data_IF_116256319284
#
_entry.id   IF_116256319284
#
_cell.length_a   1.000
_cell.length_b   1.000
_cell.length_c   1.000
_cell.angle_alpha   90.00
_cell.angle_beta   90.00
_cell.angle_gamma   90.00
#
_symmetry.space_group_name_H-M   'P 1'
#
loop_
_entity.id
_entity.type
_entity.pdbx_description
1 polymer ?
#
# COMPACT_ATOMS: atom_id res chain seq x y z
N UNK A 1 -11.31 25.55 26.27
CA UNK A 1 -11.88 26.35 25.33
C UNK A 1 -11.65 25.65 24.09
N UNK A 2 -10.68 25.49 23.59
CA UNK A 2 -10.79 24.03 22.27
C UNK A 2 -11.00 22.72 22.61
N UNK A 3 -10.73 22.21 24.15
CA UNK A 3 -10.54 20.76 24.30
C UNK A 3 -11.84 20.05 24.49
N UNK A 4 -13.05 21.30 25.37
CA UNK A 4 -14.51 20.95 25.64
C UNK A 4 -14.93 20.45 24.15
N UNK A 5 -14.70 21.60 23.75
CA UNK A 5 -15.31 21.09 21.98
C UNK A 5 -14.71 19.97 21.50
N UNK A 6 -13.80 19.57 21.32
CA UNK A 6 -13.37 18.70 20.67
C UNK A 6 -13.93 17.52 21.32
N UNK A 7 -13.92 17.22 22.72
CA UNK A 7 -14.76 16.44 23.25
C UNK A 7 -16.15 16.38 22.97
N UNK A 8 -17.14 16.98 22.96
CA UNK A 8 -18.42 17.07 22.63
C UNK A 8 -18.92 16.75 21.24
N UNK A 9 -17.58 16.63 20.47
CA UNK A 9 -17.61 15.95 19.16
C UNK A 9 -17.24 14.28 19.19
N UNK A 10 -16.62 14.41 19.99
CA UNK A 10 -15.91 12.63 19.67
C UNK A 10 -16.87 11.70 20.74
N UNK A 11 -17.58 12.34 21.49
CA UNK A 11 -18.81 11.35 21.92
C UNK A 11 -20.42 11.70 20.70
N UNK A 12 -19.76 12.20 19.98
CA UNK A 12 -21.35 12.31 18.47
C UNK A 12 -22.11 13.01 19.28
N UNK A 13 -22.41 13.77 20.12
CA UNK A 13 -23.40 15.18 20.45
C UNK A 13 -23.22 15.86 19.34
N UNK A 14 -23.56 16.00 18.05
CA UNK A 14 -23.76 17.16 16.85
C UNK A 14 -24.34 18.26 17.84
N UNK A 15 -25.43 18.08 18.18
CA UNK A 15 -26.30 19.37 18.76
C UNK A 15 -25.91 20.54 19.74
N UNK A 16 -25.11 19.79 21.17
CA UNK A 16 -24.38 19.78 21.89
C UNK A 16 -22.96 20.90 21.37
N UNK A 17 -22.22 19.93 20.89
CA UNK A 17 -21.01 20.82 19.68
C UNK A 17 -21.50 22.04 19.31
N UNK A 18 -22.77 22.01 18.62
CA UNK A 18 -23.19 23.49 17.74
C UNK A 18 -23.42 24.45 19.13
N UNK A 19 -23.96 23.98 19.81
CA UNK A 19 -24.39 25.13 21.03
C UNK A 19 -23.57 25.85 21.80
N UNK A 20 -22.20 24.77 21.88
CA UNK A 20 -21.23 25.45 22.71
C UNK A 20 -20.21 26.73 21.35
N UNK A 21 -20.36 26.20 20.47
CA UNK A 21 -19.71 26.83 19.20
C UNK A 21 -20.22 28.21 19.22
N UNK A 22 -21.47 28.20 18.92
CA UNK A 22 -22.69 29.68 19.71
C UNK A 22 -22.58 30.12 20.57
N UNK A 23 -22.14 29.51 21.67
CA UNK A 23 -21.91 30.15 23.11
C UNK A 23 -20.43 30.77 23.05
N UNK A 24 -19.74 30.16 22.05
CA UNK A 24 -18.04 31.13 22.75
C UNK A 24 -17.69 31.73 21.34
N UNK A 25 -18.42 31.95 20.12
CA UNK A 25 -18.21 32.62 18.79
C UNK A 25 -19.31 33.61 18.79
N UNK A 26 -20.60 33.74 19.49
CA UNK A 26 -21.67 33.92 19.02
C UNK A 26 -22.75 33.87 17.98
N UNK A 27 -24.00 34.37 18.11
CA UNK A 27 -24.75 34.08 16.99
C UNK A 27 -24.64 34.24 15.55
N UNK A 28 -23.54 33.93 15.34
CA UNK A 28 -23.06 34.22 13.83
C UNK A 28 -23.55 32.64 12.79
N UNK A 29 -24.63 32.46 11.97
CA UNK A 29 -24.34 31.31 11.47
C UNK A 29 -22.81 31.10 10.15
N UNK A 30 -21.92 30.26 11.32
CA UNK A 30 -20.70 29.66 11.17
C UNK A 30 -20.59 29.06 9.63
N UNK A 31 -20.53 29.08 8.83
CA UNK A 31 -20.48 28.37 7.50
C UNK A 31 -19.13 27.89 7.05
N UNK A 32 -18.74 26.88 6.29
CA UNK A 32 -17.60 26.16 6.74
C UNK A 32 -16.92 27.54 5.06
N UNK A 33 -17.61 28.20 4.86
CA UNK A 33 -16.88 29.47 3.86
C UNK A 33 -16.08 30.58 4.49
N UNK A 34 -15.88 30.34 6.47
CA UNK A 34 -15.65 31.24 7.15
C UNK A 34 -14.00 30.98 7.44
N UNK A 35 -14.09 29.70 7.81
CA UNK A 35 -12.45 29.48 7.48
C UNK A 35 -11.47 29.44 6.42
N UNK A 36 -10.27 30.16 7.06
CA UNK A 36 -9.52 30.10 6.15
C UNK A 36 -8.95 28.91 5.08
N UNK A 37 -8.34 29.22 3.94
CA UNK A 37 -8.54 28.17 2.55
C UNK A 37 -7.71 26.68 3.14
N UNK A 38 -6.84 27.05 4.18
CA UNK A 38 -6.01 25.89 4.31
C UNK A 38 -7.08 24.89 5.65
N UNK A 39 -7.53 25.59 6.51
CA UNK A 39 -8.11 25.36 7.75
C UNK A 39 -9.68 24.25 6.63
N UNK A 40 -10.42 25.14 5.44
CA UNK A 40 -11.46 24.36 4.44
C UNK A 40 -10.34 23.09 4.17
N UNK A 41 -9.50 23.15 3.62
CA UNK A 41 -8.92 21.82 3.23
C UNK A 41 -8.25 20.83 3.91
N UNK A 42 -7.97 21.07 5.30
CA UNK A 42 -7.42 20.29 6.38
C UNK A 42 -8.92 19.62 6.70
N UNK A 43 -9.93 20.16 6.94
CA UNK A 43 -11.16 19.70 6.96
C UNK A 43 -11.67 18.59 6.08
N UNK A 44 -11.45 19.31 4.95
CA UNK A 44 -11.66 18.40 3.23
C UNK A 44 -11.36 17.37 3.55
N UNK A 45 -10.15 16.91 3.81
CA UNK A 45 -9.12 16.27 3.80
C UNK A 45 -9.29 15.02 4.87
N UNK A 46 -9.85 16.11 5.89
CA UNK A 46 -9.93 14.60 7.26
C UNK A 46 -11.64 14.05 6.85
N UNK A 47 -12.60 14.86 6.16
CA UNK A 47 -13.80 14.35 5.88
C UNK A 47 -13.55 13.34 4.47
N UNK A 48 -12.65 13.76 3.63
CA UNK A 48 -12.56 12.56 2.89
C UNK A 48 -11.64 10.78 3.29
N UNK A 49 -10.74 11.41 4.56
CA UNK A 49 -10.44 10.42 5.23
C UNK A 49 -11.38 9.44 5.86
N UNK A 50 -12.46 10.39 6.57
CA UNK A 50 -13.74 9.39 7.75
C UNK A 50 -14.10 8.89 6.15
N UNK A 51 -14.88 8.94 4.86
CA UNK A 51 -15.96 8.92 4.28
C UNK A 51 -15.17 7.68 3.16
N UNK A 52 -13.46 7.79 3.27
CA UNK A 52 -13.05 6.40 2.53
C UNK A 52 -13.16 5.47 3.66
N UNK A 53 -12.55 5.43 4.96
CA UNK A 53 -12.65 4.57 6.19
C UNK A 53 -13.94 3.95 6.15
N UNK A 54 -15.02 4.69 6.06
CA UNK A 54 -16.50 4.43 6.06
C UNK A 54 -17.23 3.78 4.86
N UNK A 55 -16.47 3.90 3.81
CA UNK A 55 -16.65 3.37 2.25
C UNK A 55 -16.18 1.90 2.42
N UNK A 56 -14.76 1.98 2.62
CA UNK A 56 -14.16 0.59 3.04
C UNK A 56 -14.60 -0.11 4.10
N UNK A 57 -14.82 0.14 5.21
CA UNK A 57 -15.70 -0.83 6.37
C UNK A 57 -17.12 -1.60 5.13
N UNK A 58 -17.68 -0.44 4.66
CA UNK A 58 -19.15 -1.00 4.42
C UNK A 58 -19.04 -1.98 2.97
N UNK A 59 -17.77 -2.20 1.77
CA UNK A 59 -17.32 -2.77 1.54
C UNK A 59 -16.85 -4.01 1.69
N UNK A 60 -16.20 -3.82 2.96
CA UNK A 60 -15.55 -4.87 3.79
C UNK A 60 -16.88 -5.82 4.23
N UNK A 61 -17.94 -5.03 4.64
CA UNK A 61 -19.15 -5.89 5.35
C UNK A 61 -20.10 -6.83 4.19
N UNK A 62 -20.08 -6.26 2.90
CA UNK A 62 -20.66 -6.98 2.04
C UNK A 62 -19.55 -8.05 1.56
N UNK A 63 -18.50 -7.72 1.26
CA UNK A 63 -17.61 -8.97 0.72
C UNK A 63 -17.56 -9.89 2.09
N UNK A 64 -17.09 -10.04 3.13
CA UNK A 64 -16.96 -10.74 4.28
C UNK A 64 -18.87 -11.72 4.73
N UNK A 65 -19.71 -11.15 4.23
CA UNK A 65 -20.82 -11.58 4.78
C UNK A 65 -21.16 -12.59 2.95
N UNK A 66 -20.67 -12.50 1.83
CA UNK A 66 -20.67 -12.80 0.83
C UNK A 66 -19.74 -13.78 0.31
N UNK A 67 -18.26 -13.84 0.68
CA UNK A 67 -17.31 -14.79 0.21
C UNK A 67 -17.81 -16.01 0.11
N UNK A 68 -18.38 -16.64 0.99
CA UNK A 68 -18.33 -18.34 1.37
C UNK A 68 -19.58 -17.88 -0.38
N UNK A 69 -20.20 -17.13 -0.62
CA UNK A 69 -21.12 -17.24 -1.19
C UNK A 69 -20.61 -17.43 -2.75
N UNK A 70 -19.91 -16.27 -2.92
CA UNK A 70 -18.94 -16.19 -4.40
C UNK A 70 -17.94 -17.12 -4.64
N UNK A 71 -17.58 -17.92 -3.40
CA UNK A 71 -16.24 -18.77 -3.60
C UNK A 71 -17.34 -20.38 -4.25
N UNK A 72 -18.60 -20.38 -3.64
CA UNK A 72 -19.19 -21.71 -4.68
C UNK A 72 -19.91 -21.69 -5.54
N UNK A 73 -20.36 -20.05 -5.93
CA UNK A 73 -20.55 -20.15 -7.39
C UNK A 73 -19.18 -20.06 -8.50
N UNK A 74 -18.18 -19.49 -7.71
CA UNK A 74 -17.08 -20.18 -8.79
C UNK A 74 -16.98 -21.19 -8.76
N UNK A 75 -16.83 -21.83 -7.70
CA UNK A 75 -16.60 -23.54 -7.64
C UNK A 75 -17.86 -24.54 -8.77
N UNK A 76 -19.02 -23.57 -8.86
CA UNK A 76 -20.02 -24.22 -9.69
C UNK A 76 -19.87 -23.66 -10.96
N UNK A 77 -18.62 -23.11 -10.95
CA UNK A 77 -18.78 -22.11 -12.11
C UNK A 77 -20.16 -21.16 -12.53
N UNK A 78 -20.55 -20.76 -11.87
CA UNK A 78 -21.85 -19.83 -11.77
C UNK A 78 -21.27 -18.13 -11.87
N UNK A 79 -21.97 -17.59 -12.54
CA UNK A 79 -21.27 -16.03 -12.99
C UNK A 79 -21.57 -14.97 -11.25
N UNK A 80 -20.35 -14.37 -10.75
CA UNK A 80 -21.49 -13.81 -9.67
C UNK A 80 -21.98 -12.43 -9.72
N UNK A 81 -23.20 -12.16 -9.43
CA UNK A 81 -24.01 -11.28 -9.14
C UNK A 81 -23.11 -9.94 -9.50
N UNK A 82 -23.39 -8.85 -10.44
CA UNK A 82 -22.59 -7.40 -10.30
C UNK A 82 -22.73 -6.90 -8.92
N UNK A 83 -22.98 -6.57 -8.61
CA UNK A 83 -23.30 -5.95 -7.26
C UNK A 83 -21.89 -6.67 -6.13
N UNK A 84 -22.13 -7.94 -6.15
CA UNK A 84 -21.44 -8.75 -5.07
C UNK A 84 -19.72 -9.26 -5.86
N UNK A 85 -19.51 -9.29 -7.05
CA UNK A 85 -18.16 -8.94 -7.49
C UNK A 85 -17.42 -7.47 -7.73
N UNK A 86 -18.78 -6.59 -7.88
CA UNK A 86 -17.77 -5.35 -8.08
C UNK A 86 -17.37 -4.77 -6.15
N UNK A 87 -18.35 -4.85 -5.22
CA UNK A 87 -17.70 -4.97 -3.76
C UNK A 87 -16.64 -5.78 -3.48
N UNK A 88 -16.54 -7.17 -4.05
CA UNK A 88 -15.55 -8.12 -4.07
C UNK A 88 -14.53 -7.63 -4.49
N UNK A 89 -14.37 -7.21 -5.82
CA UNK A 89 -13.14 -6.82 -6.52
C UNK A 89 -13.14 -5.08 -5.73
N UNK A 90 -14.00 -3.89 -5.14
CA UNK A 90 -13.33 -3.35 -4.53
C UNK A 90 -12.51 -3.25 -3.15
N UNK A 91 -12.92 -4.30 -2.74
CA UNK A 91 -12.47 -4.74 -0.99
C UNK A 91 -10.96 -5.56 -1.66
N UNK A 92 -10.68 -6.46 -2.64
CA UNK A 92 -9.76 -7.47 -2.20
C UNK A 92 -8.70 -6.35 -2.72
N UNK A 93 -8.75 -5.32 -3.99
CA UNK A 93 -7.80 -4.42 -4.56
C UNK A 93 -7.40 -3.53 -3.38
N UNK A 94 -8.28 -2.92 -2.87
CA UNK A 94 -7.54 -2.08 -1.67
C UNK A 94 -6.87 -3.09 -0.57
N UNK A 95 -6.99 -3.97 -0.52
CA UNK A 95 -6.30 -4.98 0.92
C UNK A 95 -5.08 -5.13 0.16
N UNK A 96 -4.82 -5.56 -1.33
CA UNK A 96 -3.73 -5.12 -2.10
C UNK A 96 -2.56 -4.25 -1.91
N UNK A 97 -3.53 -3.04 -2.34
CA UNK A 97 -3.18 -1.81 -2.23
C UNK A 97 -2.06 -1.47 -1.00
N UNK A 98 -2.92 -1.48 0.03
CA UNK A 98 -2.86 -1.13 1.43
C UNK A 98 -1.87 -1.93 1.76
N UNK A 99 -1.42 -3.37 1.93
CA UNK A 99 -0.25 -4.61 1.82
C UNK A 99 0.85 -3.95 1.43
N UNK A 100 0.98 -3.48 0.34
CA UNK A 100 1.74 -2.54 -0.48
C UNK A 100 2.64 -1.70 -0.01
N UNK A 101 1.45 -0.80 0.19
CA UNK A 101 1.72 0.97 0.97
C UNK A 101 2.63 0.95 2.15
N UNK A 102 2.29 -0.65 3.24
CA UNK A 102 2.93 -0.60 4.33
C UNK A 102 4.85 -0.61 4.08
N UNK A 103 5.27 -0.13 5.21
CA UNK A 103 6.78 0.20 5.51
C UNK A 103 6.87 -1.29 6.61
N UNK A 104 7.45 -2.72 6.41
CA UNK A 104 7.48 -2.98 5.49
C UNK A 104 6.44 -3.82 4.58
N UNK A 105 6.33 -4.04 3.38
CA UNK A 105 5.31 -4.04 2.76
C UNK A 105 5.14 -5.91 3.55
N UNK A 106 3.64 -6.09 2.98
CA UNK A 106 3.07 -7.38 3.64
C UNK A 106 2.86 -8.24 2.32
N UNK A 107 3.71 -9.26 2.23
CA UNK A 107 3.50 -9.82 0.81
C UNK A 107 2.93 -10.97 1.03
N UNK A 108 2.75 -11.89 2.37
CA UNK A 108 1.70 -12.99 2.92
C UNK A 108 0.38 -12.27 2.65
N UNK A 109 0.18 -11.13 2.42
CA UNK A 109 -1.36 -10.94 2.70
C UNK A 109 -1.56 -10.17 1.13
N UNK A 110 -0.73 -9.54 0.44
CA UNK A 110 -0.43 -9.88 -1.27
C UNK A 110 -0.82 -10.85 -1.72
N UNK A 111 -0.27 -12.38 -1.61
CA UNK A 111 -0.01 -13.06 -2.38
C UNK A 111 -1.36 -14.06 -1.65
N UNK A 112 -1.96 -14.03 -0.83
CA UNK A 112 -2.94 -14.37 -0.02
C UNK A 112 -4.24 -13.55 -0.80
N UNK A 113 -4.34 -12.25 -1.08
CA UNK A 113 -5.21 -11.63 -2.20
C UNK A 113 -5.36 -11.92 -3.49
N UNK A 114 -4.35 -12.31 -3.97
CA UNK A 114 -4.12 -12.48 -5.44
C UNK A 114 -5.09 -13.53 -5.79
N UNK A 115 -4.51 -14.67 -4.63
CA UNK A 115 -5.40 -16.01 -5.01
C UNK A 115 -6.76 -15.93 -4.61
N UNK A 116 -6.98 -14.83 -3.83
CA UNK A 116 -8.71 -15.05 -3.69
C UNK A 116 -9.47 -14.43 -4.94
N UNK A 117 -8.71 -13.26 -5.41
CA UNK A 117 -8.70 -12.86 -7.13
C UNK A 117 -8.90 -14.01 -7.69
N UNK A 118 -7.63 -14.72 -8.17
CA UNK A 118 -7.55 -15.41 -8.98
C UNK A 118 -8.90 -16.40 -9.28
N UNK A 119 -9.35 -17.26 -7.61
CA UNK A 119 -10.30 -18.60 -6.95
C UNK A 119 -11.48 -18.23 -7.85
N UNK A 120 -12.26 -16.93 -7.09
CA UNK A 120 -13.13 -16.07 -7.66
C UNK A 120 -13.51 -15.70 -8.75
N UNK A 121 -12.66 -15.41 -10.12
CA UNK A 121 -12.32 -15.29 -11.19
C UNK A 121 -12.73 -13.80 -10.93
N UNK A 122 -12.06 -12.85 -10.45
CA UNK A 122 -12.46 -11.52 -10.01
C UNK A 122 -11.12 -10.51 -10.80
N UNK A 123 -11.42 -9.69 -10.93
CA UNK A 123 -10.70 -8.62 -12.05
C UNK A 123 -9.49 -8.00 -10.63
N UNK A 124 -8.36 -7.98 -11.20
CA UNK A 124 -7.53 -7.26 -10.50
C UNK A 124 -7.53 -5.74 -11.03
N UNK A 125 -7.25 -4.28 -10.33
CA UNK A 125 -7.14 -3.24 -10.90
C UNK A 125 -5.38 -3.01 -11.14
N UNK A 126 -5.06 -3.58 -12.72
CA UNK A 126 -3.66 -4.15 -12.67
C UNK A 126 -2.56 -2.71 -12.69
N UNK A 127 -3.62 -1.48 -13.44
CA UNK A 127 -3.12 -0.20 -12.99
C UNK A 127 -2.75 0.11 -11.83
N UNK A 128 -3.55 0.61 -10.91
CA UNK A 128 -3.33 1.14 -9.23
C UNK A 128 -2.27 0.00 -8.71
N UNK A 129 -2.58 -1.26 -8.80
CA UNK A 129 -1.86 -2.32 -8.37
C UNK A 129 -0.35 -2.58 -8.39
N UNK A 130 -0.17 -2.60 -10.06
CA UNK A 130 1.23 -2.50 -10.95
C UNK A 130 1.85 -0.97 -10.33
N UNK A 131 1.30 0.15 -10.12
CA UNK A 131 1.97 1.46 -9.32
C UNK A 131 2.16 1.35 -8.17
N UNK A 132 1.44 0.69 -7.70
CA UNK A 132 1.83 0.65 -5.73
C UNK A 132 3.06 -0.15 -5.18
N UNK A 133 2.94 -1.88 -6.61
CA UNK A 133 4.11 -2.49 -6.16
C UNK A 133 5.36 -1.86 -6.84
N UNK A 134 5.52 -1.64 -8.00
CA UNK A 134 7.19 -0.16 -8.45
C UNK A 134 7.35 0.15 -7.40
N UNK A 135 6.21 1.04 -6.76
CA UNK A 135 6.52 2.03 -5.44
C UNK A 135 7.15 1.43 -4.18
N UNK A 136 6.66 0.08 -3.41
CA UNK A 136 7.11 -0.79 -3.06
C UNK A 136 8.47 -1.65 -2.69
N UNK A 137 8.54 -1.89 -4.03
CA UNK A 137 10.14 -2.44 -4.90
C UNK A 137 11.45 -1.17 -5.10
N UNK A 138 10.60 -0.35 -4.98
CA UNK A 138 11.53 0.94 -4.96
C UNK A 138 12.11 1.01 -3.73
N UNK A 139 11.24 1.57 -2.33
CA UNK A 139 11.61 1.72 -1.52
C UNK A 139 11.92 0.74 -0.72
N UNK A 140 11.95 -0.76 -0.74
CA UNK A 140 13.17 -1.56 -0.72
C UNK A 140 14.41 -1.50 -0.84
N UNK A 141 14.40 -1.32 -2.09
CA UNK A 141 15.72 -0.97 -2.93
C UNK A 141 16.66 -0.09 -2.03
N UNK A 142 15.61 0.96 -1.61
CA UNK A 142 16.50 2.21 -1.07
C UNK A 142 16.54 1.83 -0.11
N UNK A 143 15.79 1.09 0.73
CA UNK A 143 15.90 0.56 2.25
C UNK A 143 17.31 -0.28 2.16
N UNK A 144 17.50 -1.16 1.39
CA UNK A 144 18.91 -2.28 1.40
C UNK A 144 19.85 -1.04 0.99
N UNK A 145 20.20 0.43 0.34
CA UNK A 145 21.33 0.76 -0.25
C UNK A 145 21.50 1.39 0.79
N UNK A 146 20.71 2.23 1.58
CA UNK A 146 20.67 3.51 2.62
C UNK A 146 21.17 2.43 3.93
N UNK A 147 20.60 1.03 4.47
CA UNK A 147 20.58 0.89 5.69
C UNK A 147 21.75 -0.01 6.60
N UNK A 148 22.74 0.36 5.51
CA UNK A 148 23.99 -0.75 5.77
C UNK A 148 23.83 -2.25 5.30
N UNK A 149 22.68 -2.46 4.43
CA UNK A 149 22.64 -4.00 3.57
C UNK A 149 22.20 -4.80 5.27
N UNK A 150 20.79 -4.23 5.36
CA UNK A 150 20.31 -5.29 5.74
C UNK A 150 20.03 -5.89 4.98
N UNK A 151 19.73 -7.45 4.85
CA UNK A 151 19.16 -8.37 4.24
C UNK A 151 17.91 -8.36 4.15
N UNK A 152 17.17 -8.36 4.92
CA UNK A 152 15.99 -8.27 5.51
C UNK A 152 14.83 -7.74 4.13
N UNK A 153 15.40 -6.13 3.83
CA UNK A 153 15.03 -5.28 3.06
C UNK A 153 14.91 -6.53 1.30
N UNK A 154 16.27 -6.37 1.19
CA UNK A 154 16.75 -7.19 -0.24
C UNK A 154 15.95 -9.13 -0.21
N UNK A 155 15.25 -9.16 1.24
CA UNK A 155 14.48 -10.84 0.60
C UNK A 155 13.39 -10.15 0.85
N UNK A 156 12.43 -9.63 0.97
CA UNK A 156 11.46 -8.87 0.84
C UNK A 156 11.38 -8.38 -1.04
N UNK A 157 12.26 -7.45 -1.20
CA UNK A 157 12.23 -7.17 -2.45
C UNK A 157 12.71 -8.36 -3.45
N UNK A 158 12.99 -9.45 -3.36
CA UNK A 158 13.08 -10.89 -3.82
C UNK A 158 11.77 -11.79 -4.03
N UNK A 159 10.90 -11.06 -2.56
CA UNK A 159 9.56 -12.24 -2.53
C UNK A 159 8.48 -11.26 -3.14
N UNK A 160 8.72 -10.40 -3.26
CA UNK A 160 7.57 -9.17 -4.34
C UNK A 160 8.00 -9.39 -5.74
N UNK A 161 9.01 -9.24 -6.02
CA UNK A 161 9.62 -9.22 -7.69
C UNK A 161 9.38 -10.87 -8.14
N UNK A 162 9.79 -12.11 -7.12
CA UNK A 162 9.27 -12.94 -7.49
C UNK A 162 7.79 -13.09 -7.74
N UNK A 163 6.75 -13.13 -6.74
CA UNK A 163 5.75 -12.94 -6.48
C UNK A 163 4.60 -12.47 -7.96
N UNK A 164 5.40 -10.76 -8.47
CA UNK A 164 4.87 -10.37 -9.90
C UNK A 164 4.82 -11.51 -10.91
N UNK A 165 6.38 -11.75 -11.18
CA UNK A 165 6.22 -13.03 -11.90
C UNK A 165 6.00 -14.09 -12.23
N UNK A 166 5.76 -14.97 -10.89
CA UNK A 166 4.71 -15.72 -10.76
C UNK A 166 3.27 -15.35 -11.00
N UNK A 167 2.65 -13.99 -10.96
CA UNK A 167 1.53 -13.96 -11.02
C UNK A 167 1.60 -13.36 -12.75
N UNK A 168 2.56 -13.06 -12.98
CA UNK A 168 2.07 -12.42 -15.09
C UNK A 168 1.71 -10.71 -14.32
N UNK A 169 2.50 -10.12 -13.33
CA UNK A 169 1.57 -9.12 -12.95
C UNK A 169 2.66 -7.81 -13.93
N UNK A 170 2.39 -6.61 -14.36
CA UNK A 170 3.01 -5.69 -15.19
C UNK A 170 3.41 -4.72 -14.26
N UNK A 171 4.61 -4.95 -13.87
CA UNK A 171 5.51 -3.78 -13.09
C UNK A 171 6.49 -3.02 -13.82
N UNK A 172 6.58 -2.41 -13.75
CA UNK A 172 7.80 -1.48 -14.02
C UNK A 172 8.60 -1.33 -13.08
N UNK A 173 10.19 -2.10 -12.93
CA UNK A 173 11.01 -1.80 -11.90
C UNK A 173 12.07 -1.24 -12.76
N UNK A 174 12.18 -0.54 -13.59
CA UNK A 174 13.30 0.66 -14.05
C UNK A 174 13.92 1.32 -12.88
N UNK A 175 13.35 1.63 -12.04
CA UNK A 175 14.18 2.30 -11.08
C UNK A 175 14.69 1.37 -9.71
N UNK A 176 14.28 0.18 -9.91
CA UNK A 176 14.87 -1.02 -8.87
C UNK A 176 16.18 -1.71 -9.80
N UNK A 177 16.29 -1.91 -10.97
CA UNK A 177 17.19 -2.07 -11.68
C UNK A 177 18.28 -1.56 -11.85
N UNK A 178 17.80 0.14 -12.25
CA UNK A 178 19.11 1.08 -12.27
C UNK A 178 20.10 1.08 -10.55
N UNK A 179 19.14 0.64 -9.52
CA UNK A 179 20.22 0.95 -8.59
C UNK A 179 20.34 -0.05 -8.29
N UNK A 180 19.64 -1.39 -8.62
CA UNK A 180 20.45 -2.53 -8.81
C UNK A 180 22.09 -2.54 -9.69
N UNK A 181 22.07 -2.15 -10.48
CA UNK A 181 23.07 -2.17 -11.41
C UNK A 181 24.42 -1.01 -10.57
N UNK A 182 23.67 0.24 -10.62
CA UNK A 182 24.86 0.88 -9.00
C UNK A 182 25.14 0.55 -8.06
N UNK A 183 24.92 -0.13 -7.40
CA UNK A 183 25.39 -1.35 -6.25
C UNK A 183 25.73 -2.14 -7.05
N UNK A 184 25.76 -3.35 -7.59
CA UNK A 184 26.97 -4.29 -7.95
C UNK A 184 28.07 -3.54 -8.90
N UNK A 185 27.66 -2.58 -9.67
CA UNK A 185 29.58 -1.59 -9.95
C UNK A 185 29.68 -1.53 -9.35
N UNK A 186 29.45 -0.47 -7.86
CA UNK A 186 30.75 -0.54 -6.92
C UNK A 186 31.22 -1.05 -6.30
N UNK A 187 30.63 -2.84 -5.94
CA UNK A 187 31.06 -3.57 -5.28
C UNK A 187 32.44 -4.56 -6.32
N UNK A 188 32.14 -3.89 -7.93
CA UNK A 188 33.09 -4.26 -8.49
C UNK A 188 34.09 -3.66 -8.52
N UNK A 189 34.29 -2.42 -9.02
CA UNK A 189 35.51 -1.33 -8.70
C UNK A 189 34.70 -0.22 -7.76
N UNK A 190 35.70 -0.57 -6.62
CA UNK A 190 35.16 0.40 -5.65
C UNK A 190 35.91 1.52 -5.49
N UNK A 191 35.55 3.00 -5.50
CA UNK A 191 35.78 3.99 -5.95
C UNK A 191 37.14 3.77 -4.90
N UNK A 192 38.11 4.52 -5.63
CA UNK A 192 39.64 4.99 -5.23
C UNK A 192 39.92 5.86 -3.74
N UNK A 193 38.88 6.23 -3.43
CA UNK A 193 39.43 7.09 -1.74
C UNK A 193 37.45 6.97 -1.16
N UNK A 194 37.18 5.59 -1.02
CA UNK A 194 36.28 4.89 -0.14
C UNK A 194 37.07 4.71 1.08
N UNK A 195 36.51 5.31 2.29
CA UNK A 195 36.61 4.57 3.79
C UNK A 195 36.46 3.35 3.87
N UNK A 196 37.11 2.29 4.94
CA UNK A 196 36.62 0.66 4.55
C UNK A 196 35.25 0.22 4.55
N UNK A 197 35.39 -0.59 3.80
CA UNK A 197 34.45 -1.67 3.60
C UNK A 197 32.58 -1.26 3.88
N UNK A 198 32.29 -0.53 2.99
CA UNK A 198 30.24 -0.99 3.58
C UNK A 198 29.92 -2.66 4.17
N UNK A 199 29.62 -2.57 4.85
CA UNK A 199 29.54 -3.99 5.63
C UNK A 199 29.32 -4.90 4.53
N UNK A 200 30.26 -6.32 4.63
CA UNK A 200 30.24 -7.42 3.35
C UNK A 200 28.62 -8.40 3.83
N UNK A 201 28.43 -8.09 2.67
CA UNK A 201 27.19 -9.13 2.37
C UNK A 201 27.59 -10.25 2.89
N UNK A 202 26.43 -11.09 4.10
CA UNK A 202 26.49 -12.56 4.38
C UNK A 202 26.20 -13.11 3.39
N UNK A 203 26.48 -14.79 2.90
CA UNK A 203 26.23 -15.10 2.34
C UNK A 203 25.26 -15.42 1.63
N UNK A 204 24.52 -15.60 2.23
CA UNK A 204 22.58 -15.57 2.32
C UNK A 204 22.02 -14.43 1.17
N UNK A 205 22.70 -13.18 1.68
CA UNK A 205 22.50 -11.83 1.39
C UNK A 205 22.78 -11.44 -0.35
N UNK A 206 24.33 -12.25 -0.34
CA UNK A 206 25.18 -12.30 -1.92
C UNK A 206 24.21 -13.36 -2.53
N UNK A 207 23.60 -14.06 -2.28
CA UNK A 207 22.60 -15.30 -2.50
C UNK A 207 21.87 -14.53 -3.31
N UNK A 208 20.74 -13.63 -2.49
CA UNK A 208 20.20 -13.20 -2.74
C UNK A 208 19.96 -11.80 -3.69
N UNK A 209 20.75 -11.48 -3.27
CA UNK A 209 21.22 -10.11 -4.43
C UNK A 209 21.74 -10.62 -6.11
N UNK A 210 22.44 -11.90 -6.03
CA UNK A 210 22.38 -12.79 -7.39
C UNK A 210 21.14 -12.58 -7.92
N UNK A 211 19.78 -13.83 -7.23
CA UNK A 211 18.83 -14.09 -7.58
C UNK A 211 18.06 -13.20 -7.44
N UNK A 212 18.15 -11.78 -7.24
CA UNK A 212 17.37 -10.56 -7.47
C UNK A 212 17.98 -10.00 -9.33
N UNK A 213 19.17 -10.20 -9.06
CA UNK A 213 19.76 -9.82 -10.72
C UNK A 213 18.92 -10.52 -11.37
N UNK A 214 19.29 -11.98 -11.64
CA UNK A 214 18.61 -13.13 -12.54
C UNK A 214 16.90 -12.62 -12.46
N UNK A 215 16.18 -12.17 -11.85
CA UNK A 215 14.51 -12.36 -11.99
C UNK A 215 14.19 -10.82 -12.51
N UNK A 216 15.17 -9.57 -12.03
CA UNK A 216 15.18 -8.44 -12.98
C UNK A 216 15.89 -8.33 -13.97
N UNK A 217 15.89 -9.75 -14.54
CA UNK A 217 16.86 -9.56 -16.17
C UNK A 217 17.86 -9.23 -16.27
N UNK A 218 18.42 -8.55 -15.08
CA UNK A 218 19.78 -7.88 -15.25
C UNK A 218 21.31 -8.82 -15.13
N UNK A 219 21.62 -8.63 -16.07
CA UNK A 219 22.34 -9.23 -16.75
C UNK A 219 24.47 -8.46 -15.77
N UNK A 220 24.45 -8.99 -15.12
CA UNK A 220 26.20 -8.37 -14.22
C UNK A 220 26.95 -9.15 -15.04
N UNK A 221 27.85 -9.14 -15.87
CA UNK A 221 29.03 -9.92 -16.30
C UNK A 221 30.12 -10.05 -15.90
#
# INVERSE_FOLDING_TARGET
TAQELLDAFDHGDLPETIRRVDQHFGEGTYTLRLLFRDEQRKLVDLLFDSLRDSVEASFRRIYESTAPILRNLAASRAPAPPALRAAAEFYLNERIRSALVRSPPDVEEVSGRLRELEQMSLSMDAASVGYEWSLAAKRLMEAFAEGGRDGRSLLLLRSLVTLAAERSIDVDFASVQNRYYEIALAAIHPPTDSVPAQPSLSPEEGEAFRALGEKLRIRVG
#
